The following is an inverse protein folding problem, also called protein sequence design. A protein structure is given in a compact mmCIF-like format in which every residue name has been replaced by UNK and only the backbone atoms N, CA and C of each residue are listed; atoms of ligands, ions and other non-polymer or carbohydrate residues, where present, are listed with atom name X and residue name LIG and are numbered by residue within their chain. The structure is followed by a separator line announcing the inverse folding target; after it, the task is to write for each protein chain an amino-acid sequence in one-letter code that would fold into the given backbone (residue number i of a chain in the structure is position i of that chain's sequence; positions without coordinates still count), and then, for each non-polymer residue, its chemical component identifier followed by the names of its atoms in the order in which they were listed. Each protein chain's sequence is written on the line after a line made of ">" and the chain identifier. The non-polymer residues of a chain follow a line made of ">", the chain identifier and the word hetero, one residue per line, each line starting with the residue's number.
data_IF_041966785067
#
_entry.id   IF_041966785067
#
_cell.length_a   1.000
_cell.length_b   1.000
_cell.length_c   1.000
_cell.angle_alpha   90.00
_cell.angle_beta   90.00
_cell.angle_gamma   90.00
#
_symmetry.space_group_name_H-M   'P 1'
#
loop_
_entity.id
_entity.type
_entity.pdbx_description
1 polymer ?
#
# COMPACT_ATOMS: atom_id res chain seq x y z
N UNK A 1 -15.49 18.78 -73.96
CA UNK A 1 -15.44 19.54 -72.31
C UNK A 1 -15.37 18.30 -71.47
N UNK A 2 -14.65 17.72 -70.74
CA UNK A 2 -15.15 16.73 -69.84
C UNK A 2 -14.46 16.92 -68.58
N UNK A 3 -15.65 17.44 -68.01
CA UNK A 3 -15.24 17.74 -66.39
C UNK A 3 -14.95 16.71 -65.60
N UNK A 4 -13.83 16.06 -65.23
CA UNK A 4 -13.38 15.08 -64.76
C UNK A 4 -13.82 15.54 -63.07
N UNK A 5 -14.92 14.64 -62.50
CA UNK A 5 -15.85 15.07 -61.17
C UNK A 5 -14.80 13.96 -60.34
N UNK A 6 -13.58 14.49 -59.42
CA UNK A 6 -12.68 13.86 -58.32
C UNK A 6 -13.52 14.69 -57.29
N UNK A 7 -14.21 13.02 -57.16
CA UNK A 7 -14.51 12.86 -55.81
C UNK A 7 -13.75 12.59 -54.92
N UNK A 8 -13.28 13.54 -53.44
CA UNK A 8 -12.85 13.66 -52.67
C UNK A 8 -12.99 12.41 -52.06
N UNK A 9 -12.11 11.48 -51.93
CA UNK A 9 -12.53 10.11 -50.57
C UNK A 9 -11.98 11.19 -49.34
N UNK A 10 -12.35 10.85 -48.58
CA UNK A 10 -12.24 11.74 -47.42
C UNK A 10 -11.92 10.41 -46.50
N UNK A 11 -10.87 9.55 -46.31
CA UNK A 11 -11.09 9.46 -45.53
C UNK A 11 -11.24 9.77 -43.87
N UNK A 12 -12.50 9.54 -43.43
CA UNK A 12 -12.30 9.34 -41.56
C UNK A 12 -12.10 8.55 -41.21
N UNK A 13 -10.21 8.68 -40.73
CA UNK A 13 -9.75 7.80 -39.91
C UNK A 13 -10.29 7.85 -38.42
N UNK A 14 -11.25 6.90 -38.34
CA UNK A 14 -11.87 7.13 -36.83
C UNK A 14 -10.82 6.73 -36.22
N UNK A 15 -9.91 7.32 -35.50
CA UNK A 15 -9.15 6.94 -34.12
C UNK A 15 -9.84 6.40 -33.33
N UNK A 16 -10.09 5.18 -33.52
CA UNK A 16 -10.71 5.04 -31.87
C UNK A 16 -9.44 5.02 -30.53
N UNK A 17 -9.42 5.83 -29.91
CA UNK A 17 -8.46 5.62 -28.81
C UNK A 17 -9.01 5.24 -28.07
N UNK A 18 -8.65 3.62 -27.52
CA UNK A 18 -8.82 3.16 -26.63
C UNK A 18 -7.73 3.78 -25.23
N UNK A 19 -8.90 4.52 -25.08
CA UNK A 19 -8.66 4.97 -23.76
C UNK A 19 -8.66 3.35 -22.19
N UNK A 20 -6.88 3.39 -21.92
CA UNK A 20 -7.31 2.11 -20.87
C UNK A 20 -7.25 2.75 -20.08
N UNK A 21 -8.44 2.62 -19.14
CA UNK A 21 -9.37 3.36 -18.08
C UNK A 21 -8.50 2.35 -17.16
N UNK A 22 -7.20 2.37 -16.05
CA UNK A 22 -7.06 1.70 -15.42
C UNK A 22 -8.17 1.87 -14.29
N UNK A 23 -8.75 0.23 -14.40
CA UNK A 23 -10.25 0.65 -13.10
C UNK A 23 -9.45 1.62 -11.54
N UNK A 24 -10.53 2.04 -11.23
CA UNK A 24 -10.29 2.65 -9.98
C UNK A 24 -10.04 2.05 -9.09
N UNK A 25 -8.94 2.27 -8.31
CA UNK A 25 -8.93 0.95 -7.40
C UNK A 25 -10.16 1.47 -6.25
N UNK A 26 -10.76 0.40 -6.11
CA UNK A 26 -11.87 0.12 -4.86
C UNK A 26 -11.64 0.78 -3.69
N UNK A 27 -11.50 1.69 -2.90
CA UNK A 27 -11.38 2.31 -1.81
C UNK A 27 -11.71 1.76 -0.71
N UNK A 28 -12.37 0.69 -0.43
CA UNK A 28 -12.73 -0.47 0.17
C UNK A 28 -11.95 -1.30 0.22
N UNK A 29 -11.55 -1.95 -0.97
CA UNK A 29 -10.01 -2.92 -0.99
C UNK A 29 -9.04 -2.84 -0.35
N UNK A 30 -8.36 -3.63 0.64
CA UNK A 30 -7.31 -3.62 1.28
C UNK A 30 -6.48 -4.06 0.81
N UNK A 31 -5.51 -2.52 0.74
CA UNK A 31 -3.94 -2.77 0.16
C UNK A 31 -3.06 -3.79 0.92
N UNK A 32 -2.53 -4.61 -0.12
CA UNK A 32 -1.42 -5.44 0.49
C UNK A 32 -0.29 -5.34 -0.24
N UNK A 33 0.98 -5.51 0.41
CA UNK A 33 2.33 -5.41 -0.19
C UNK A 33 3.19 -6.80 0.49
N UNK A 34 3.56 -6.99 -0.14
CA UNK A 34 4.17 -8.42 -0.35
C UNK A 34 5.86 -8.26 0.13
N UNK A 35 6.33 -8.68 0.84
CA UNK A 35 7.88 -8.95 1.50
C UNK A 35 8.85 -9.61 0.11
N UNK A 36 7.90 -10.64 0.25
CA UNK A 36 8.80 -12.31 -0.43
C UNK A 36 9.90 -12.66 0.48
N UNK A 37 10.01 -12.37 1.62
CA UNK A 37 11.09 -13.03 2.32
C UNK A 37 10.73 -13.66 3.30
N UNK A 38 9.43 -14.33 3.48
CA UNK A 38 9.07 -15.22 5.00
C UNK A 38 7.66 -15.61 4.33
N UNK A 39 7.32 -16.19 5.68
CA UNK A 39 5.90 -16.95 5.72
C UNK A 39 4.91 -15.77 6.63
N UNK A 40 5.28 -14.98 7.14
CA UNK A 40 4.31 -14.21 8.59
C UNK A 40 3.70 -12.99 7.56
N UNK A 41 2.62 -12.66 8.40
CA UNK A 41 1.71 -11.30 7.70
C UNK A 41 1.74 -10.64 9.16
N UNK A 42 0.85 -9.25 8.66
CA UNK A 42 0.19 -8.32 9.37
C UNK A 42 -0.93 -7.49 8.89
N UNK A 43 -2.06 -7.69 9.63
CA UNK A 43 -2.97 -6.91 9.25
C UNK A 43 -3.38 -5.47 10.39
N UNK A 44 -3.59 -4.71 9.30
CA UNK A 44 -3.72 -3.11 10.35
C UNK A 44 -4.80 -2.52 10.27
N UNK A 45 -5.20 -2.06 11.44
CA UNK A 45 -6.42 -1.14 11.52
C UNK A 45 -5.69 0.30 12.11
N UNK A 46 -6.26 1.44 11.02
CA UNK A 46 -5.79 2.76 11.56
C UNK A 46 -6.66 3.86 12.24
N UNK A 47 -6.80 3.88 13.01
CA UNK A 47 -7.75 4.92 13.63
C UNK A 47 -7.06 5.94 14.04
N UNK A 48 -7.89 7.26 14.68
CA UNK A 48 -7.78 8.43 14.81
C UNK A 48 -8.29 8.64 16.56
N UNK A 49 -7.98 9.55 17.25
CA UNK A 49 -8.01 9.48 18.62
C UNK A 49 -9.92 9.37 18.87
N UNK A 50 -10.56 9.66 17.86
CA UNK A 50 -12.06 9.48 17.92
C UNK A 50 -12.41 7.99 18.26
N UNK A 51 -11.41 6.85 16.90
CA UNK A 51 -11.49 5.67 16.98
C UNK A 51 -12.24 5.92 15.49
N UNK A 52 -12.00 6.83 14.56
CA UNK A 52 -12.60 6.89 13.34
C UNK A 52 -11.54 6.09 12.68
N UNK A 53 -11.94 5.51 11.65
CA UNK A 53 -10.75 4.86 10.30
C UNK A 53 -10.11 6.25 9.62
N UNK A 54 -8.73 5.99 9.24
CA UNK A 54 -7.98 6.92 8.80
C UNK A 54 -7.30 6.60 7.62
N UNK A 55 -7.94 7.24 6.41
CA UNK A 55 -7.56 7.14 4.68
C UNK A 55 -6.26 7.66 4.23
N UNK A 56 -5.62 6.23 3.92
CA UNK A 56 -3.73 6.91 3.51
C UNK A 56 -3.05 7.32 4.35
N UNK A 57 -3.45 6.79 5.83
CA UNK A 57 -2.11 6.82 6.57
C UNK A 57 -1.16 5.94 5.88
N UNK A 58 0.43 6.62 6.17
CA UNK A 58 1.40 5.36 5.53
C UNK A 58 2.24 5.13 6.96
N UNK A 59 2.03 3.84 6.30
CA UNK A 59 2.42 2.92 7.16
C UNK A 59 4.18 2.21 6.51
N UNK A 60 5.03 2.09 7.72
CA UNK A 60 6.60 2.20 7.03
C UNK A 60 7.28 1.15 8.20
N UNK A 61 8.25 0.13 7.14
CA UNK A 61 8.29 -1.11 8.79
C UNK A 61 9.81 -1.15 7.95
N UNK A 62 11.12 -1.32 8.58
CA UNK A 62 12.30 -1.08 8.15
C UNK A 62 12.50 -3.01 8.54
N UNK A 63 13.10 -3.50 8.08
CA UNK A 63 12.99 -5.26 8.60
C UNK A 63 14.93 -5.02 8.49
N UNK A 64 15.21 -5.90 9.25
CA UNK A 64 16.86 -6.30 9.03
C UNK A 64 16.92 -7.80 9.35
N UNK A 65 17.04 -8.87 8.29
CA UNK A 65 17.07 -10.20 8.13
C UNK A 65 17.72 -11.17 7.20
N UNK A 66 17.92 -12.19 7.34
CA UNK A 66 18.38 -13.00 6.82
C UNK A 66 20.05 -13.56 7.77
N UNK A 67 21.13 -13.96 7.02
CA UNK A 67 22.25 -14.46 8.09
C UNK A 67 23.20 -13.19 8.32
N UNK A 68 23.01 -13.57 9.82
CA UNK A 68 23.29 -12.38 10.84
C UNK A 68 22.56 -11.20 10.56
N UNK A 69 21.15 -11.18 9.99
CA UNK A 69 20.76 -9.77 9.75
C UNK A 69 21.45 -9.04 9.04
N UNK A 70 21.94 -9.29 7.63
CA UNK A 70 22.78 -8.34 7.10
C UNK A 70 21.62 -8.20 5.99
N UNK A 71 21.51 -8.33 5.31
CA UNK A 71 19.83 -8.26 4.87
C UNK A 71 19.03 -6.67 5.34
N UNK A 72 18.28 -5.98 4.25
CA UNK A 72 17.69 -4.68 4.50
C UNK A 72 16.53 -4.87 3.80
N UNK A 73 15.01 -4.36 3.92
CA UNK A 73 14.00 -4.29 3.33
C UNK A 73 13.46 -3.19 3.92
N UNK A 74 12.81 -2.27 3.17
CA UNK A 74 11.74 -1.28 3.54
C UNK A 74 10.45 -1.39 3.13
N UNK A 75 9.87 -1.93 3.56
CA UNK A 75 8.35 -1.45 2.95
C UNK A 75 6.96 -0.39 3.47
N UNK A 76 6.35 0.05 2.54
CA UNK A 76 5.90 1.27 2.82
C UNK A 76 4.10 0.50 2.03
N UNK A 77 3.30 1.29 2.75
CA UNK A 77 1.86 1.16 1.87
C UNK A 77 0.80 2.19 2.55
N UNK A 78 -0.38 2.87 2.20
CA UNK A 78 -0.86 3.36 2.45
C UNK A 78 -2.21 2.75 2.82
N UNK A 79 -3.10 2.92 3.92
CA UNK A 79 -4.28 1.85 4.29
C UNK A 79 -5.63 2.68 2.93
N UNK A 80 -6.67 2.42 3.18
CA UNK A 80 -7.52 2.42 2.65
C UNK A 80 -9.09 3.11 3.32
N UNK A 81 -9.85 3.46 2.54
CA UNK A 81 -10.89 3.94 3.46
C UNK A 81 -11.42 3.85 4.95
N UNK A 82 -11.17 2.65 5.13
CA UNK A 82 -11.39 1.77 6.57
C UNK A 82 -10.33 1.49 7.30
N UNK A 83 -9.03 2.56 7.31
CA UNK A 83 -7.89 2.55 7.44
C UNK A 83 -7.25 1.21 7.78
N UNK A 84 -7.35 0.12 6.45
CA UNK A 84 -6.95 -1.14 6.91
C UNK A 84 -5.46 -1.58 5.61
N UNK A 85 -4.92 -1.93 6.21
CA UNK A 85 -3.45 -2.41 5.14
C UNK A 85 -3.31 -3.94 5.40
N UNK A 86 -2.70 -4.54 4.95
CA UNK A 86 -1.56 -5.61 5.05
C UNK A 86 -0.60 -5.99 4.26
N UNK A 87 0.75 -6.39 4.96
CA UNK A 87 1.58 -7.16 5.27
C UNK A 87 1.98 -8.29 5.00
N UNK A 88 2.70 -9.50 3.70
CA UNK A 88 2.51 -10.41 3.59
C UNK A 88 4.03 -10.59 3.26
N UNK A 89 4.42 -11.79 3.29
CA UNK A 89 5.77 -12.63 2.97
C UNK A 89 6.94 -11.42 3.99
N UNK A 90 6.32 -11.32 5.58
CA UNK A 90 7.28 -11.22 6.36
C UNK A 90 8.64 -12.26 7.02
N UNK A 91 9.75 -12.13 7.14
CA UNK A 91 10.04 -12.81 7.69
C UNK A 91 9.97 -13.44 9.55
N UNK A 92 9.88 -14.74 9.24
CA UNK A 92 10.26 -15.41 11.10
C UNK A 92 10.64 -14.75 11.86
N UNK A 93 12.41 -14.35 11.30
CA UNK A 93 13.12 -13.98 12.08
C UNK A 93 13.91 -12.47 11.84
N UNK A 94 13.89 -12.12 12.78
CA UNK A 94 14.64 -10.10 12.67
C UNK A 94 15.17 -9.87 14.10
N UNK A 95 15.78 -8.95 13.77
CA UNK A 95 17.16 -8.37 14.62
C UNK A 95 16.27 -8.25 15.93
N UNK A 96 15.18 -7.78 15.76
CA UNK A 96 14.55 -6.81 16.97
C UNK A 96 13.34 -6.65 16.90
N UNK A 97 12.71 -7.46 16.30
CA UNK A 97 11.42 -7.47 15.61
C UNK A 97 10.73 -6.37 14.59
N UNK A 98 9.90 -6.79 14.27
CA UNK A 98 8.91 -5.61 13.70
C UNK A 98 8.44 -4.51 14.08
N UNK A 99 8.81 -3.27 13.99
CA UNK A 99 8.51 -1.92 14.28
C UNK A 99 7.76 -0.98 13.32
N UNK A 100 6.23 -0.89 13.27
CA UNK A 100 5.47 -0.80 11.93
C UNK A 100 5.79 1.17 12.50
N UNK A 101 5.86 1.96 11.65
CA UNK A 101 5.47 3.54 11.87
C UNK A 101 4.27 3.69 10.86
N UNK A 102 2.98 4.74 11.67
CA UNK A 102 2.19 4.92 10.58
C UNK A 102 2.05 6.49 10.87
N UNK A 103 1.89 7.05 9.80
CA UNK A 103 2.01 8.74 9.69
C UNK A 103 1.43 9.00 8.73
N UNK A 104 0.41 10.32 8.84
CA UNK A 104 0.01 11.53 7.93
C UNK A 104 0.44 12.83 8.36
N UNK A 105 0.26 13.61 7.70
CA UNK A 105 0.68 15.48 7.41
C UNK A 105 1.24 15.40 9.08
N UNK A 106 -0.41 15.18 10.12
CA UNK A 106 0.05 15.97 11.44
C UNK A 106 0.25 14.77 12.58
N UNK A 107 -0.20 13.72 12.32
CA UNK A 107 -0.25 12.20 12.86
C UNK A 107 0.43 11.17 12.92
N UNK A 108 0.84 10.37 14.07
CA UNK A 108 1.95 9.37 14.05
C UNK A 108 1.24 8.63 14.90
N UNK A 109 1.65 7.28 14.56
CA UNK A 109 0.89 6.09 15.91
C UNK A 109 2.24 4.99 15.31
N UNK A 110 2.54 3.87 16.01
CA UNK A 110 3.83 2.59 15.95
C UNK A 110 2.82 1.34 16.65
N UNK A 111 3.33 0.51 16.33
CA UNK A 111 3.02 -0.87 16.11
C UNK A 111 4.17 -1.45 16.32
N UNK A 112 4.25 -2.76 17.32
CA UNK A 112 5.24 -3.77 17.23
C UNK A 112 4.86 -4.78 17.68
N UNK A 113 5.41 -6.02 16.50
CA UNK A 113 5.31 -7.64 16.68
C UNK A 113 6.62 -8.21 16.86
N UNK A 114 6.79 -9.59 17.59
CA UNK A 114 7.62 -10.19 16.95
C UNK A 114 6.90 -11.30 16.35
N UNK A 115 7.84 -11.70 15.14
CA UNK A 115 7.32 -12.79 13.86
C UNK A 115 7.52 -14.10 14.81
N UNK A 116 8.61 -14.38 15.45
CA UNK A 116 9.29 -15.68 16.25
C UNK A 116 8.01 -16.09 16.69
N UNK A 117 7.32 -15.12 17.72
CA UNK A 117 6.06 -15.35 18.38
C UNK A 117 4.77 -15.06 17.80
N UNK A 118 4.58 -14.12 16.75
CA UNK A 118 2.89 -14.01 16.36
C UNK A 118 3.87 -13.68 14.73
N UNK A 119 3.31 -15.24 14.21
CA UNK A 119 3.39 -14.69 12.65
C UNK A 119 2.60 -14.44 11.72
N UNK A 120 1.16 -14.88 12.32
CA UNK A 120 0.07 -13.83 11.57
C UNK A 120 -0.79 -12.70 12.67
N UNK A 121 -0.27 -11.43 12.47
CA UNK A 121 0.03 -10.68 13.67
C UNK A 121 -1.95 -9.74 12.74
N UNK A 122 -2.86 -9.04 13.92
CA UNK A 122 -3.71 -8.22 13.31
C UNK A 122 -3.18 -7.10 14.73
N UNK A 123 -2.94 -6.16 14.31
CA UNK A 123 -2.55 -4.77 14.50
C UNK A 123 -3.60 -3.09 14.55
N UNK A 124 -3.65 -2.92 15.84
CA UNK A 124 -4.42 -1.70 15.71
C UNK A 124 -3.24 -0.50 16.02
N UNK A 125 -3.40 0.60 15.54
CA UNK A 125 -2.26 1.88 15.64
C UNK A 125 -3.40 3.17 15.86
N UNK A 126 -4.09 3.36 16.71
CA UNK A 126 -4.10 5.23 17.09
C UNK A 126 -3.46 5.85 16.89
N UNK A 127 -3.78 6.95 15.65
CA UNK A 127 -3.23 7.90 15.77
C UNK A 127 -2.94 8.92 17.06
N UNK A 128 -1.71 9.93 17.11
CA UNK A 128 -2.04 10.79 17.81
C UNK A 128 -1.60 12.19 17.34
N UNK A 129 -1.71 13.37 17.83
CA UNK A 129 -0.85 14.16 17.14
C UNK A 129 0.61 14.30 17.16
N UNK A 130 1.15 15.08 16.38
CA UNK A 130 2.87 14.81 16.28
C UNK A 130 2.93 16.27 17.17
N UNK A 131 4.22 15.91 17.40
CA UNK A 131 5.02 17.00 19.03
C UNK A 131 4.93 17.96 17.95
N UNK A 132 4.67 19.15 18.58
CA UNK A 132 5.23 20.44 17.95
C UNK A 132 6.41 21.03 18.12
#
# INVERSE_FOLDING_TARGET
>A
MRKSNLLPLTFSALFLATLAHASPVDPKTVPVIDGGIGPCSADFTVTDPSGSPVYATNIKVHIAYGFMYARKLDLEIGTNSDGKARFTGLPDRTKQGLFFRASTANREGSAFVDPAKTCTATLAITLQDKPQ
#
